data_IF_653999961862
#
_entry.id   IF_653999961862
#
_cell.length_a   1.000
_cell.length_b   1.000
_cell.length_c   1.000
_cell.angle_alpha   90.00
_cell.angle_beta   90.00
_cell.angle_gamma   90.00
#
_symmetry.space_group_name_H-M   'P 1'
#
loop_
_entity.id
_entity.type
_entity.pdbx_description
1 polymer ?
#
# COMPACT_ATOMS: atom_id res chain seq x y z
N UNK A 1 -30.36 -19.29 -9.52
CA UNK A 1 -31.11 -18.14 -8.38
C UNK A 1 -29.50 -17.34 -7.81
N UNK A 2 -28.45 -17.14 -8.96
CA UNK A 2 -27.21 -17.05 -8.44
C UNK A 2 -27.24 -15.16 -9.69
N UNK A 3 -27.64 -14.52 -9.63
CA UNK A 3 -27.84 -13.50 -10.89
C UNK A 3 -28.19 -12.08 -9.86
N UNK A 4 -28.91 -12.01 -8.42
CA UNK A 4 -29.33 -10.88 -7.67
C UNK A 4 -28.28 -10.30 -7.04
N UNK A 5 -26.99 -10.84 -6.69
CA UNK A 5 -26.44 -10.59 -5.64
C UNK A 5 -25.24 -9.56 -5.80
N UNK A 6 -25.73 -8.20 -7.04
CA UNK A 6 -24.80 -7.28 -7.22
C UNK A 6 -25.15 -6.30 -7.44
N UNK A 7 -27.05 -5.94 -7.48
CA UNK A 7 -27.08 -4.53 -7.86
C UNK A 7 -27.52 -3.90 -6.69
N UNK A 8 -27.02 -2.73 -6.42
CA UNK A 8 -27.14 -1.84 -5.32
C UNK A 8 -27.80 -0.29 -5.98
N UNK A 9 -28.51 0.25 -5.31
CA UNK A 9 -28.99 1.77 -5.63
C UNK A 9 -28.46 2.37 -4.78
N UNK A 10 -28.01 3.29 -5.35
CA UNK A 10 -27.13 4.39 -4.99
C UNK A 10 -27.89 5.16 -3.92
N UNK A 11 -29.11 5.25 -4.17
CA UNK A 11 -29.84 6.56 -4.01
C UNK A 11 -31.83 6.57 -4.08
N UNK A 12 -31.66 5.24 -3.13
CA UNK A 12 -33.34 4.75 -3.20
C UNK A 12 -34.45 5.65 -3.47
N UNK A 13 -34.00 6.62 -2.66
CA UNK A 13 -35.38 7.29 -2.13
C UNK A 13 -36.09 8.10 -3.14
N UNK A 14 -34.91 8.47 -4.30
CA UNK A 14 -35.93 8.56 -5.69
C UNK A 14 -36.80 7.56 -6.25
N UNK A 15 -36.88 6.75 -6.41
CA UNK A 15 -37.91 5.77 -6.48
C UNK A 15 -39.21 6.25 -5.60
N UNK A 16 -39.29 6.98 -4.82
CA UNK A 16 -40.37 7.54 -4.03
C UNK A 16 -41.36 8.56 -4.77
N UNK A 17 -40.46 8.68 -6.00
CA UNK A 17 -41.57 9.45 -7.46
C UNK A 17 -42.53 8.58 -8.09
N UNK A 18 -42.12 7.55 -8.22
CA UNK A 18 -42.81 6.63 -9.23
C UNK A 18 -44.70 6.48 -8.40
N UNK A 19 -44.85 6.12 -7.30
CA UNK A 19 -46.10 6.36 -6.85
C UNK A 19 -46.60 7.06 -6.59
N UNK A 20 -46.04 8.91 -6.90
CA UNK A 20 -46.80 10.15 -6.96
C UNK A 20 -47.23 10.43 -8.80
N UNK A 21 -46.12 9.65 -9.55
CA UNK A 21 -46.29 9.78 -10.43
C UNK A 21 -47.67 8.95 -11.29
N UNK A 22 -47.74 7.77 -10.65
CA UNK A 22 -48.75 6.31 -10.97
C UNK A 22 -50.32 7.35 -10.33
N UNK A 23 -49.96 8.20 -9.22
CA UNK A 23 -50.96 9.16 -8.58
C UNK A 23 -51.71 10.07 -9.31
N UNK A 24 -50.04 10.84 -9.72
CA UNK A 24 -50.95 11.77 -11.17
C UNK A 24 -51.55 11.73 -12.40
N UNK A 25 -51.03 10.28 -12.72
CA UNK A 25 -51.78 9.57 -13.93
C UNK A 25 -53.17 9.07 -13.94
N UNK A 26 -53.56 8.74 -12.52
CA UNK A 26 -54.55 8.06 -12.31
C UNK A 26 -55.77 9.67 -12.02
N UNK A 27 -54.99 10.62 -11.52
CA UNK A 27 -55.91 11.36 -11.33
C UNK A 27 -55.93 12.61 -12.42
N UNK A 28 -54.96 12.84 -13.58
CA UNK A 28 -54.82 13.20 -14.98
C UNK A 28 -56.29 12.62 -15.88
N UNK A 29 -56.12 11.18 -15.84
CA UNK A 29 -57.03 10.19 -16.26
C UNK A 29 -58.81 10.64 -16.15
N UNK A 30 -58.76 10.61 -14.13
CA UNK A 30 -60.33 11.12 -14.13
C UNK A 30 -60.48 12.65 -14.59
N UNK A 31 -59.49 13.66 -14.74
CA UNK A 31 -59.89 14.49 -15.18
C UNK A 31 -60.98 14.48 -16.56
N UNK A 32 -62.10 14.78 -16.64
CA UNK A 32 -62.79 14.86 -18.28
C UNK A 32 -61.88 16.16 -18.88
N UNK A 33 -61.95 15.89 -20.39
CA UNK A 33 -61.49 16.90 -21.28
C UNK A 33 -62.13 18.15 -21.04
N UNK A 34 -62.20 19.53 -20.26
CA UNK A 34 -63.10 20.67 -21.10
C UNK A 34 -63.91 20.17 -22.47
N UNK A 35 -65.35 20.03 -21.95
CA UNK A 35 -65.60 20.40 -23.28
C UNK A 35 -66.38 21.46 -24.03
N UNK A 36 -65.47 21.63 -24.96
CA UNK A 36 -65.84 23.14 -25.84
C UNK A 36 -67.12 23.25 -26.73
N UNK A 37 -68.21 23.58 -26.40
CA UNK A 37 -69.36 23.20 -26.76
C UNK A 37 -68.95 24.45 -28.55
N UNK A 38 -68.91 23.31 -29.79
CA UNK A 38 -68.65 23.25 -30.96
C UNK A 38 -70.21 23.76 -31.59
N UNK A 39 -70.46 25.04 -32.28
CA UNK A 39 -71.29 24.96 -32.84
C UNK A 39 -71.87 24.33 -33.93
N UNK A 40 -70.81 24.06 -35.30
CA UNK A 40 -70.49 23.28 -36.39
C UNK A 40 -69.84 22.00 -36.21
N UNK A 41 -70.45 20.94 -35.82
CA UNK A 41 -69.59 19.67 -35.69
C UNK A 41 -69.57 18.91 -37.36
N UNK A 42 -69.99 18.97 -38.16
CA UNK A 42 -69.77 19.38 -39.54
C UNK A 42 -68.48 19.13 -40.38
N UNK A 43 -67.68 20.14 -39.80
CA UNK A 43 -66.59 20.35 -40.02
C UNK A 43 -65.28 20.14 -39.41
N UNK A 44 -65.85 19.21 -38.65
CA UNK A 44 -64.72 18.50 -37.65
C UNK A 44 -65.20 16.65 -38.04
N UNK A 45 -64.77 16.63 -39.76
CA UNK A 45 -64.05 14.90 -39.88
C UNK A 45 -63.03 14.65 -39.34
N UNK A 46 -63.11 14.39 -38.33
CA UNK A 46 -62.10 13.15 -37.16
C UNK A 46 -61.96 12.11 -38.41
N UNK A 47 -60.58 12.37 -39.07
CA UNK A 47 -60.00 11.56 -39.79
C UNK A 47 -59.86 10.20 -38.67
N UNK A 48 -60.14 8.97 -39.42
CA UNK A 48 -60.08 7.65 -38.34
C UNK A 48 -59.01 7.26 -37.79
N UNK A 49 -58.63 7.65 -36.42
CA UNK A 49 -57.96 6.86 -35.72
C UNK A 49 -56.78 7.27 -35.34
N UNK A 50 -55.93 8.49 -35.92
CA UNK A 50 -54.62 8.73 -36.08
C UNK A 50 -54.42 9.49 -35.07
N UNK A 51 -55.64 10.74 -34.72
CA UNK A 51 -55.30 11.58 -33.26
C UNK A 51 -55.31 10.97 -32.14
N UNK A 52 -55.80 9.47 -32.02
CA UNK A 52 -55.90 8.42 -30.84
C UNK A 52 -54.68 7.96 -30.16
N UNK A 53 -53.96 7.63 -31.79
CA UNK A 53 -52.76 7.16 -31.58
C UNK A 53 -51.83 7.76 -30.95
N UNK A 54 -51.44 8.70 -32.29
CA UNK A 54 -50.24 9.58 -31.13
C UNK A 54 -50.36 9.93 -29.89
N UNK A 55 -51.85 10.71 -29.43
CA UNK A 55 -51.61 11.34 -28.12
C UNK A 55 -51.20 10.22 -27.33
N UNK A 56 -51.95 8.56 -27.62
CA UNK A 56 -51.59 7.69 -26.44
C UNK A 56 -49.56 7.67 -26.74
N UNK A 57 -49.32 7.35 -28.27
CA UNK A 57 -47.57 7.36 -28.33
C UNK A 57 -47.15 8.45 -27.26
N UNK A 58 -47.53 9.70 -26.85
CA UNK A 58 -46.90 11.23 -26.22
C UNK A 58 -46.77 10.48 -25.15
N UNK A 59 -48.20 10.30 -24.49
CA UNK A 59 -48.40 9.66 -23.10
C UNK A 59 -47.36 8.38 -22.93
N UNK A 60 -47.14 7.70 -23.76
CA UNK A 60 -46.37 6.53 -23.51
C UNK A 60 -45.08 7.19 -23.29
N UNK A 61 -44.51 7.94 -24.22
CA UNK A 61 -43.34 8.07 -24.46
C UNK A 61 -42.86 9.26 -22.88
N UNK A 62 -43.31 9.75 -22.57
CA UNK A 62 -43.17 11.10 -21.53
C UNK A 62 -43.53 10.02 -20.25
N UNK A 63 -44.37 9.18 -19.63
CA UNK A 63 -44.37 7.94 -18.67
C UNK A 63 -42.96 7.44 -18.74
N UNK A 64 -42.58 7.06 -20.08
CA UNK A 64 -41.23 6.25 -20.14
C UNK A 64 -39.95 6.87 -19.62
N UNK A 65 -40.12 8.55 -19.98
CA UNK A 65 -38.91 9.45 -20.04
C UNK A 65 -38.86 9.62 -18.30
N UNK A 66 -39.51 9.70 -17.88
CA UNK A 66 -40.25 9.65 -16.29
C UNK A 66 -39.71 8.80 -15.55
N UNK A 67 -39.94 7.78 -15.67
CA UNK A 67 -40.06 6.21 -14.95
C UNK A 67 -38.37 6.26 -15.36
N UNK A 68 -37.87 6.18 -16.71
CA UNK A 68 -36.40 6.05 -17.25
C UNK A 68 -35.70 7.33 -16.24
N UNK A 69 -35.91 8.18 -15.88
CA UNK A 69 -35.33 9.94 -15.23
C UNK A 69 -35.12 9.65 -13.91
N UNK A 70 -36.39 8.55 -13.33
CA UNK A 70 -36.29 8.28 -11.80
C UNK A 70 -35.17 7.16 -11.45
N UNK A 71 -35.50 5.96 -12.51
CA UNK A 71 -34.51 5.31 -12.54
C UNK A 71 -32.97 5.73 -12.38
N UNK A 72 -32.83 6.40 -13.23
CA UNK A 72 -31.45 6.67 -13.22
C UNK A 72 -31.02 8.07 -12.47
N UNK A 73 -31.87 8.78 -11.58
CA UNK A 73 -31.48 9.30 -10.65
C UNK A 73 -31.19 8.23 -9.40
N UNK A 74 -32.22 6.60 -9.40
CA UNK A 74 -32.01 6.25 -7.93
C UNK A 74 -30.74 5.29 -8.29
N UNK A 75 -29.77 5.75 -9.39
CA UNK A 75 -28.46 5.81 -9.47
C UNK A 75 -28.20 3.87 -9.19
N UNK A 76 -28.80 2.97 -10.25
CA UNK A 76 -28.36 1.50 -10.07
C UNK A 76 -26.46 1.46 -10.18
N UNK A 77 -26.13 0.45 -9.58
CA UNK A 77 -24.83 0.58 -9.68
C UNK A 77 -24.45 -1.37 -9.17
N UNK A 78 -23.42 -1.78 -10.05
CA UNK A 78 -23.09 -2.89 -9.62
C UNK A 78 -21.26 -3.27 -9.18
N UNK A 79 -20.95 -4.29 -8.58
CA UNK A 79 -19.61 -4.66 -8.53
C UNK A 79 -18.92 -3.70 -7.67
N UNK A 80 -18.89 -3.40 -6.25
CA UNK A 80 -18.02 -3.50 -5.56
C UNK A 80 -16.52 -4.03 -5.74
N UNK A 81 -15.46 -3.14 -6.72
CA UNK A 81 -13.96 -3.35 -6.37
C UNK A 81 -13.17 -2.59 -5.65
N UNK A 82 -13.17 -3.71 -4.14
CA UNK A 82 -12.40 -3.05 -3.33
C UNK A 82 -10.95 -3.01 -3.74
N UNK A 83 -10.58 -2.05 -3.94
CA UNK A 83 -9.10 -1.97 -4.20
C UNK A 83 -8.91 -1.36 -2.53
N UNK A 84 -7.57 -2.33 -2.45
CA UNK A 84 -7.01 -2.34 -1.12
C UNK A 84 -5.95 -1.23 -1.70
N UNK A 85 -5.85 0.12 -1.22
CA UNK A 85 -4.68 1.13 -0.86
C UNK A 85 -3.45 -0.02 -0.06
N UNK A 86 -3.02 -0.36 -0.63
CA UNK A 86 -1.70 -0.94 0.47
C UNK A 86 -1.38 0.49 1.36
N UNK A 87 -1.41 0.32 2.45
CA UNK A 87 -0.89 2.16 3.29
C UNK A 87 0.77 1.99 2.78
N UNK A 88 1.49 2.99 2.39
CA UNK A 88 2.47 3.14 2.51
C UNK A 88 3.57 2.33 3.53
N UNK A 89 4.13 1.21 3.13
CA UNK A 89 5.26 0.28 4.03
C UNK A 89 6.50 1.86 4.47
N UNK A 90 7.07 1.37 5.24
CA UNK A 90 8.17 1.72 5.83
C UNK A 90 9.51 1.60 4.96
N UNK A 91 10.27 2.37 5.09
CA UNK A 91 12.08 2.31 4.17
C UNK A 91 13.04 1.56 5.31
N UNK A 92 13.34 0.52 5.31
CA UNK A 92 14.25 -0.38 6.16
C UNK A 92 15.23 -0.29 5.16
N UNK A 93 17.01 0.08 5.95
CA UNK A 93 18.14 -0.13 5.23
C UNK A 93 18.69 -1.19 6.47
N UNK A 94 18.99 -2.68 6.20
CA UNK A 94 19.87 -3.21 7.00
C UNK A 94 21.37 -3.04 6.30
N UNK A 95 21.98 -2.76 7.69
CA UNK A 95 23.62 -2.69 7.37
C UNK A 95 23.84 -3.66 8.45
N UNK A 96 24.98 -4.61 7.56
CA UNK A 96 25.23 -5.72 8.15
C UNK A 96 26.41 -5.71 8.43
N UNK A 97 27.63 -6.13 9.40
CA UNK A 97 29.31 -5.99 9.70
C UNK A 97 29.45 -7.51 9.21
N UNK A 98 30.07 -7.42 7.95
CA UNK A 98 31.86 -8.42 7.22
C UNK A 98 32.51 -8.42 8.05
N UNK A 99 32.85 -8.14 9.18
CA UNK A 99 34.03 -7.88 9.55
C UNK A 99 34.73 -9.33 10.44
N UNK A 100 36.22 -9.95 10.18
CA UNK A 100 36.50 -10.92 10.44
C UNK A 100 36.03 -11.75 11.99
N UNK A 101 35.89 -10.81 12.74
CA UNK A 101 34.82 -10.64 14.01
C UNK A 101 33.70 -12.12 13.88
N UNK A 102 33.20 -11.01 12.70
CA UNK A 102 31.96 -12.18 12.62
C UNK A 102 31.45 -13.64 12.27
N UNK A 103 32.88 -13.57 12.16
CA UNK A 103 33.64 -15.71 11.84
C UNK A 103 32.94 -16.59 12.93
N UNK A 104 33.12 -15.46 14.46
CA UNK A 104 33.21 -15.68 15.39
C UNK A 104 32.14 -16.82 15.58
N UNK A 105 32.44 -17.90 16.33
CA UNK A 105 31.73 -19.61 16.45
C UNK A 105 30.99 -19.67 18.05
N UNK A 106 30.52 -18.71 19.04
CA UNK A 106 29.96 -18.17 19.89
C UNK A 106 28.32 -18.21 19.54
N UNK A 107 27.78 -18.47 18.44
CA UNK A 107 26.37 -18.39 18.36
C UNK A 107 25.87 -19.88 17.46
N UNK A 108 26.32 -21.02 18.68
CA UNK A 108 26.30 -22.40 17.98
C UNK A 108 24.95 -22.16 17.71
N UNK A 109 24.78 -23.38 16.78
CA UNK A 109 25.71 -24.16 16.20
C UNK A 109 26.57 -23.56 14.52
N UNK A 110 26.48 -22.38 14.21
CA UNK A 110 26.92 -21.91 13.74
C UNK A 110 27.56 -20.02 13.62
N UNK A 111 28.51 -19.94 13.26
CA UNK A 111 28.92 -18.28 13.50
C UNK A 111 27.80 -17.47 13.57
N UNK A 112 28.56 -16.14 14.12
CA UNK A 112 27.58 -14.84 14.28
C UNK A 112 27.41 -14.50 12.91
N UNK A 113 27.84 -14.46 11.42
CA UNK A 113 27.44 -13.97 10.26
C UNK A 113 26.01 -14.60 10.01
N UNK A 114 26.39 -15.92 9.81
CA UNK A 114 25.74 -17.53 9.18
C UNK A 114 24.16 -17.48 10.13
N UNK A 115 24.30 -17.02 11.35
CA UNK A 115 23.40 -16.73 12.25
C UNK A 115 22.52 -14.89 11.91
N UNK A 116 22.95 -14.47 11.91
CA UNK A 116 22.76 -13.46 11.44
C UNK A 116 21.68 -13.20 9.79
N UNK A 117 22.33 -13.86 8.84
CA UNK A 117 21.22 -14.11 7.95
C UNK A 117 20.43 -14.60 7.68
N UNK A 118 20.67 -15.98 8.67
CA UNK A 118 19.11 -16.66 8.77
C UNK A 118 18.16 -15.64 9.58
N UNK A 119 18.59 -14.47 10.61
CA UNK A 119 17.21 -13.98 11.10
C UNK A 119 17.14 -13.19 10.42
N UNK A 120 17.99 -12.05 9.39
CA UNK A 120 17.68 -11.09 8.36
C UNK A 120 16.81 -11.86 7.61
N UNK A 121 16.48 -12.71 6.78
CA UNK A 121 15.70 -13.67 6.02
C UNK A 121 14.76 -14.26 6.64
N UNK A 122 14.64 -14.86 7.94
CA UNK A 122 13.20 -14.59 8.56
C UNK A 122 12.26 -12.88 8.34
N UNK A 123 13.29 -12.01 9.22
CA UNK A 123 12.51 -10.63 9.12
C UNK A 123 12.08 -10.48 7.91
N UNK A 124 12.71 -10.47 6.64
CA UNK A 124 12.46 -9.75 5.29
C UNK A 124 11.55 -10.92 5.09
N UNK A 125 10.88 -11.97 5.09
CA UNK A 125 10.14 -12.99 4.95
C UNK A 125 8.66 -12.58 5.53
N UNK A 126 8.47 -12.32 6.91
CA UNK A 126 7.67 -11.33 7.91
C UNK A 126 6.98 -10.19 7.18
N UNK A 127 7.85 -9.52 6.55
CA UNK A 127 6.93 -8.10 5.20
C UNK A 127 6.30 -8.36 3.91
N UNK A 128 5.38 -7.72 3.85
CA UNK A 128 4.49 -7.22 2.63
C UNK A 128 4.32 -6.50 2.10
N UNK A 129 4.75 -5.13 2.60
CA UNK A 129 4.72 -3.76 1.76
C UNK A 129 5.93 -2.64 2.24
N UNK A 130 7.00 -3.24 2.85
CA UNK A 130 8.03 -2.37 3.29
C UNK A 130 9.07 -2.47 2.04
N UNK A 131 9.50 -1.20 2.18
CA UNK A 131 10.80 -1.12 1.02
C UNK A 131 11.60 -1.27 1.90
N UNK A 132 12.88 -2.42 1.55
CA UNK A 132 14.00 -3.22 2.30
C UNK A 132 15.34 -2.87 1.22
N UNK A 133 16.45 -2.31 1.90
CA UNK A 133 17.58 -2.50 1.29
C UNK A 133 18.93 -3.07 1.93
N UNK A 134 19.81 -3.37 1.65
CA UNK A 134 20.82 -3.84 2.24
C UNK A 134 22.41 -3.28 2.02
N UNK A 135 22.66 -2.59 2.61
CA UNK A 135 24.02 -2.32 2.99
C UNK A 135 25.26 -3.12 3.46
N UNK A 136 26.50 -3.61 3.16
CA UNK A 136 27.13 -4.75 3.99
C UNK A 136 28.51 -3.92 4.41
N UNK A 137 29.35 -3.51 5.09
CA UNK A 137 30.24 -2.83 5.50
C UNK A 137 31.74 -3.89 6.53
N UNK A 138 32.71 -3.42 6.46
CA UNK A 138 33.81 -4.02 7.33
C UNK A 138 34.67 -2.77 7.18
N UNK A 139 35.99 -2.70 6.70
CA UNK A 139 37.15 -0.97 6.54
C UNK A 139 36.21 0.03 5.50
N UNK A 140 35.43 -0.75 5.12
CA UNK A 140 34.44 0.00 4.03
C UNK A 140 33.02 -0.36 4.06
N UNK A 141 32.24 0.51 3.16
CA UNK A 141 30.85 -0.02 3.13
C UNK A 141 30.39 0.18 1.55
N UNK A 142 29.63 -1.10 1.55
CA UNK A 142 29.00 -1.38 0.27
C UNK A 142 27.10 -1.46 0.14
N UNK A 143 26.70 -0.75 -0.89
CA UNK A 143 25.12 -1.07 -1.14
C UNK A 143 25.77 -2.42 -1.77
N UNK A 144 24.69 -3.68 -1.24
CA UNK A 144 24.42 -4.57 -1.68
C UNK A 144 22.95 -4.55 -2.82
N UNK A 145 21.98 -4.28 -2.02
CA UNK A 145 20.48 -3.41 -2.34
C UNK A 145 19.59 -2.45 -2.22
N UNK A 146 19.80 -1.61 -3.64
CA UNK A 146 18.67 -0.50 -2.88
C UNK A 146 17.52 -0.78 -2.47
N UNK A 147 17.05 0.43 -1.75
CA UNK A 147 15.51 0.03 -1.36
C UNK A 147 14.54 -0.50 -2.28
N UNK A 148 14.35 -1.67 -2.30
CA UNK A 148 12.90 -2.84 -3.25
C UNK A 148 11.98 -3.40 -2.20
N UNK A 149 10.90 -3.25 -2.52
CA UNK A 149 9.84 -4.30 -2.40
C UNK A 149 9.68 -5.88 -2.63
N UNK A 150 11.14 -5.92 -4.03
CA UNK A 150 11.45 -7.66 -4.31
C UNK A 150 12.36 -8.50 -3.43
N UNK A 151 11.57 -8.67 -2.23
CA UNK A 151 12.22 -9.38 -0.90
C UNK A 151 12.89 -10.95 -2.06
N UNK A 152 12.63 -11.85 -3.11
CA UNK A 152 14.06 -12.69 -3.33
C UNK A 152 15.09 -11.77 -4.07
N UNK A 153 15.10 -10.60 -4.29
CA UNK A 153 16.34 -10.08 -4.49
C UNK A 153 17.39 -9.43 -2.94
N UNK A 154 16.45 -9.46 -2.17
CA UNK A 154 17.25 -9.21 -0.78
C UNK A 154 17.68 -10.29 -0.14
N UNK A 155 16.59 -11.30 -0.24
CA UNK A 155 16.97 -12.65 0.00
C UNK A 155 18.53 -13.57 -0.23
N UNK A 156 18.51 -13.32 -1.73
CA UNK A 156 19.30 -13.68 -2.42
C UNK A 156 21.07 -12.65 -2.35
N UNK A 157 20.65 -11.45 -1.91
CA UNK A 157 21.74 -10.54 -1.68
C UNK A 157 22.69 -11.24 -0.28
N UNK A 158 20.93 -11.56 0.75
CA UNK A 158 21.88 -11.71 2.31
C UNK A 158 22.60 -12.82 2.05
N UNK A 159 22.17 -14.19 1.35
CA UNK A 159 22.75 -15.53 1.24
C UNK A 159 23.79 -15.30 0.88
N UNK A 160 24.67 -14.32 -0.47
CA UNK A 160 25.58 -14.30 -0.60
C UNK A 160 26.66 -13.37 -0.01
N UNK A 161 26.11 -12.65 1.00
CA UNK A 161 27.20 -12.21 1.96
C UNK A 161 28.07 -13.07 2.75
N UNK A 162 29.46 -12.42 2.49
CA UNK A 162 30.56 -13.76 3.09
C UNK A 162 30.99 -12.67 3.71
N UNK A 163 32.39 -12.28 5.02
CA UNK A 163 33.24 -12.47 5.47
C UNK A 163 34.58 -12.28 4.26
N UNK A 164 35.58 -11.36 3.97
CA UNK A 164 36.16 -10.70 3.15
C UNK A 164 36.24 -10.12 1.62
N UNK A 165 34.80 -10.28 1.68
CA UNK A 165 34.63 -9.04 0.02
C UNK A 165 34.88 -7.79 0.25
N UNK A 166 35.39 -7.54 1.42
CA UNK A 166 35.74 -6.10 1.65
C UNK A 166 36.92 -6.18 2.67
N UNK A 167 37.45 -5.12 2.83
CA UNK A 167 38.92 -4.89 3.44
C UNK A 167 38.51 -5.19 4.74
N UNK A 168 39.49 -5.70 6.13
CA UNK A 168 39.23 -6.03 7.18
C UNK A 168 39.20 -4.87 7.79
N UNK A 169 38.19 -4.83 9.00
CA UNK A 169 38.56 -3.62 9.77
C UNK A 169 36.43 -3.37 10.13
N UNK A 170 36.30 -2.53 10.96
CA UNK A 170 35.03 -1.99 11.14
C UNK A 170 34.59 -0.18 10.87
N UNK A 171 34.03 -0.04 9.97
CA UNK A 171 33.51 1.36 9.75
C UNK A 171 32.49 1.90 9.88
N UNK A 172 31.65 1.53 11.08
CA UNK A 172 30.39 2.33 11.42
C UNK A 172 30.33 3.60 10.48
N UNK A 173 30.57 4.39 10.70
CA UNK A 173 30.80 5.70 10.29
C UNK A 173 30.02 5.73 8.85
N UNK A 174 31.14 4.88 8.16
CA UNK A 174 30.86 5.03 6.95
C UNK A 174 29.68 4.23 6.34
N UNK A 175 29.69 3.34 7.18
CA UNK A 175 28.17 2.47 6.83
C UNK A 175 26.99 3.51 6.62
N UNK A 176 26.37 3.80 8.52
CA UNK A 176 25.85 4.75 8.60
C UNK A 176 25.41 5.78 7.51
N UNK A 177 26.66 6.45 7.08
CA UNK A 177 26.49 7.77 6.03
C UNK A 177 25.80 7.06 4.50
N UNK A 178 26.56 5.81 4.35
CA UNK A 178 26.23 5.06 2.93
C UNK A 178 24.79 4.42 3.06
N UNK A 179 24.48 3.93 4.04
CA UNK A 179 22.58 3.74 4.42
C UNK A 179 21.72 5.05 4.16
N UNK A 180 22.07 5.94 5.23
CA UNK A 180 21.96 7.20 5.00
C UNK A 180 21.36 7.71 3.88
N UNK A 181 22.09 7.68 3.08
CA UNK A 181 22.06 8.56 1.47
C UNK A 181 21.24 7.62 0.93
N UNK A 182 21.14 6.22 0.89
CA UNK A 182 19.94 5.54 0.23
C UNK A 182 18.71 5.57 0.71
N UNK A 183 18.90 6.37 2.13
CA UNK A 183 17.19 6.59 2.68
C UNK A 183 17.16 7.85 2.62
N UNK A 184 17.82 8.57 2.26
CA UNK A 184 17.29 10.43 2.26
C UNK A 184 15.74 10.46 1.37
N UNK A 185 16.04 9.82 0.29
CA UNK A 185 14.87 10.23 -0.21
C UNK A 185 13.95 8.79 -0.61
N UNK A 186 14.08 8.08 0.18
CA UNK A 186 13.11 7.02 0.40
C UNK A 186 12.04 7.14 0.52
N UNK A 187 10.42 6.36 0.20
CA UNK A 187 9.45 6.28 -0.02
C UNK A 187 8.51 5.74 1.41
N UNK A 188 7.77 6.30 2.12
CA UNK A 188 7.19 5.90 3.08
C UNK A 188 7.22 6.74 4.24
N UNK A 189 6.04 6.42 5.28
CA UNK A 189 6.05 7.65 6.13
C UNK A 189 7.45 7.28 7.82
N UNK A 190 8.14 6.21 7.51
CA UNK A 190 9.56 6.29 8.68
C UNK A 190 10.45 5.61 8.34
N UNK A 191 11.70 5.62 7.99
CA UNK A 191 12.99 5.82 7.58
C UNK A 191 13.30 5.05 8.46
N UNK A 192 13.71 3.83 8.53
CA UNK A 192 14.46 3.19 9.44
C UNK A 192 15.74 2.50 9.24
N UNK A 193 16.97 2.34 9.99
CA UNK A 193 18.35 1.72 9.54
C UNK A 193 18.49 0.78 11.13
N UNK A 194 18.64 -0.50 10.20
CA UNK A 194 19.20 -1.52 11.37
C UNK A 194 20.15 -2.01 11.28
N UNK A 195 21.44 -1.08 12.10
CA UNK A 195 22.60 -1.49 11.76
C UNK A 195 22.86 -2.77 13.07
N UNK A 196 23.57 -3.72 12.17
CA UNK A 196 24.23 -4.89 12.96
C UNK A 196 25.90 -5.38 13.29
N UNK A 197 26.50 -4.72 14.29
CA UNK A 197 27.62 -5.43 14.49
C UNK A 197 28.30 -6.12 15.48
N UNK A 198 29.43 -6.63 15.81
CA UNK A 198 30.14 -7.18 16.78
C UNK A 198 31.47 -6.62 16.91
N UNK A 199 31.71 -5.56 16.53
CA UNK A 199 32.54 -4.80 16.72
C UNK A 199 33.09 -3.54 17.22
N UNK A 200 34.50 -2.90 17.24
CA UNK A 200 34.89 -1.56 18.25
C UNK A 200 34.71 -0.57 16.72
N UNK A 201 34.57 0.99 16.22
CA UNK A 201 34.78 1.53 14.82
C UNK A 201 36.64 1.54 14.94
N UNK A 202 37.35 1.50 13.96
CA UNK A 202 38.05 1.53 14.17
C UNK A 202 39.06 1.36 12.23
N UNK A 203 38.03 1.66 11.42
CA UNK A 203 38.64 2.36 10.44
C UNK A 203 36.64 3.02 9.93
N UNK A 204 37.58 3.40 8.78
CA UNK A 204 36.19 5.04 7.82
C UNK A 204 36.59 6.39 8.48
N UNK A 205 36.58 6.97 7.13
CA UNK A 205 36.67 8.46 7.44
C UNK A 205 35.98 9.39 7.99
N UNK A 206 34.71 8.43 8.67
CA UNK A 206 33.54 9.57 9.17
C UNK A 206 33.19 9.34 10.42
N UNK A 207 33.01 9.70 11.31
CA UNK A 207 32.94 9.46 12.46
C UNK A 207 31.21 8.87 12.88
N UNK A 208 31.59 7.80 13.58
CA UNK A 208 29.92 7.53 13.64
C UNK A 208 28.89 8.69 14.68
N UNK A 209 29.49 9.73 15.28
CA UNK A 209 28.35 9.81 16.16
C UNK A 209 28.14 11.15 15.30
N UNK A 210 28.70 11.95 13.97
CA UNK A 210 28.51 12.64 13.01
C UNK A 210 27.43 12.09 12.10
N UNK A 211 28.03 10.88 11.96
CA UNK A 211 27.21 10.17 10.52
C UNK A 211 25.55 9.61 11.57
N UNK A 212 25.41 9.56 12.53
CA UNK A 212 24.45 9.09 13.63
C UNK A 212 23.40 10.87 13.03
N UNK A 213 23.61 11.58 13.61
CA UNK A 213 23.43 13.09 13.79
C UNK A 213 23.33 13.64 12.44
N UNK A 214 23.65 13.32 11.34
CA UNK A 214 23.26 13.70 9.98
C UNK A 214 22.00 12.89 9.80
N UNK A 215 21.91 11.75 9.64
CA UNK A 215 20.61 10.71 9.62
C UNK A 215 19.40 11.45 10.41
N UNK A 216 19.67 11.45 11.67
CA UNK A 216 18.71 11.87 12.01
C UNK A 216 18.60 13.27 11.22
N UNK A 217 18.76 14.12 11.00
CA UNK A 217 18.23 15.39 10.63
C UNK A 217 17.92 15.29 9.31
N UNK A 218 17.98 14.07 8.87
CA UNK A 218 17.22 13.44 7.35
C UNK A 218 15.70 12.44 7.83
N UNK A 219 15.54 12.34 9.55
CA UNK A 219 14.20 11.76 9.99
C UNK A 219 14.74 10.12 10.47
N UNK A 220 16.21 10.06 9.58
CA UNK A 220 15.97 8.39 9.87
C UNK A 220 16.45 8.06 11.51
N UNK A 221 15.63 6.96 11.58
CA UNK A 221 15.72 6.29 13.29
C UNK A 221 16.67 5.08 12.95
N UNK A 222 17.92 5.18 14.27
CA UNK A 222 18.96 4.07 13.80
C UNK A 222 18.44 2.79 14.92
N UNK A 223 18.03 1.94 14.90
CA UNK A 223 18.77 0.36 15.56
C UNK A 223 19.94 0.26 15.32
N UNK A 224 20.74 -0.07 16.78
CA UNK A 224 21.67 -0.63 16.57
C UNK A 224 22.11 -1.89 17.55
N UNK A 225 22.31 -2.92 16.92
CA UNK A 225 22.27 -4.81 17.11
C UNK A 225 23.59 -4.47 17.14
N UNK A 226 24.01 -4.83 18.63
CA UNK A 226 25.42 -5.71 19.21
C UNK A 226 25.32 -7.04 19.27
N UNK A 227 25.75 -7.70 18.44
CA UNK A 227 26.03 -8.92 18.35
C UNK A 227 27.07 -9.89 18.58
N UNK A 228 27.08 -10.73 19.67
CA UNK A 228 28.35 -11.71 20.23
C UNK A 228 28.24 -12.11 21.88
N UNK A 229 28.89 -13.23 22.45
CA UNK A 229 28.69 -13.35 23.98
C UNK A 229 29.16 -12.60 24.67
N UNK A 230 29.31 -12.57 26.06
CA UNK A 230 30.54 -12.51 26.49
C UNK A 230 31.60 -12.94 26.93
N UNK A 231 32.87 -12.58 26.94
CA UNK A 231 34.48 -12.84 27.08
C UNK A 231 35.22 -13.21 25.66
N UNK A 232 35.72 -14.69 25.75
CA UNK A 232 36.67 -15.12 24.88
C UNK A 232 35.58 -15.81 23.43
N UNK A 233 35.92 -15.55 22.34
CA UNK A 233 35.32 -16.59 21.17
C UNK A 233 36.11 -16.80 20.59
N UNK A 234 35.96 -17.96 19.99
CA UNK A 234 36.68 -18.69 18.68
C UNK A 234 36.72 -18.43 17.64
N UNK A 235 37.61 -17.37 17.01
CA UNK A 235 37.73 -16.95 15.41
C UNK A 235 38.21 -17.42 14.50
N UNK A 236 37.98 -18.07 13.42
CA UNK A 236 39.01 -19.01 12.22
C UNK A 236 40.21 -17.93 11.88
N UNK A 237 41.49 -18.00 12.04
CA UNK A 237 42.38 -17.31 11.86
C UNK A 237 42.96 -17.50 10.44
N UNK A 238 42.56 -18.98 10.13
CA UNK A 238 43.50 -19.48 8.86
C UNK A 238 42.96 -20.49 8.67
N UNK A 239 43.66 -21.81 7.29
CA UNK A 239 44.08 -22.67 7.28
C UNK A 239 45.02 -23.28 8.00
N UNK A 240 44.73 -24.48 8.71
CA UNK A 240 46.04 -24.72 8.54
C UNK A 240 46.64 -26.28 8.32
N UNK A 241 47.68 -27.28 7.91
CA UNK A 241 47.43 -28.67 7.51
C UNK A 241 46.23 -29.69 7.83
N UNK A 242 45.41 -29.13 9.41
CA UNK A 242 45.08 -30.13 9.81
C UNK A 242 43.64 -29.17 10.12
N UNK A 243 43.20 -28.30 9.20
CA UNK A 243 41.64 -27.66 9.13
C UNK A 243 42.05 -26.15 9.44
N UNK A 244 40.79 -25.77 10.03
CA UNK A 244 40.82 -24.35 9.93
C UNK A 244 41.66 -24.42 11.61
N UNK A 245 42.27 -23.24 11.79
CA UNK A 245 43.14 -22.63 13.19
C UNK A 245 42.22 -21.43 13.44
N UNK A 246 42.26 -21.90 15.06
CA UNK A 246 41.06 -20.65 15.92
C UNK A 246 41.66 -20.51 16.74
N UNK A 247 41.73 -19.04 17.02
CA UNK A 247 42.30 -17.77 17.83
C UNK A 247 41.30 -17.53 18.53
N UNK A 248 41.42 -17.76 20.08
CA UNK A 248 40.14 -17.22 21.33
C UNK A 248 40.47 -15.58 21.16
N UNK A 249 39.46 -14.78 20.65
CA UNK A 249 40.02 -13.57 20.28
C UNK A 249 38.50 -13.04 22.02
N UNK A 250 39.01 -11.85 22.93
CA UNK A 250 38.61 -11.04 23.59
C UNK A 250 37.30 -10.39 22.39
N UNK A 251 35.90 -10.53 22.98
CA UNK A 251 34.85 -10.02 22.54
C UNK A 251 34.83 -8.46 22.96
N UNK A 252 35.04 -7.37 22.48
CA UNK A 252 34.97 -5.97 22.43
C UNK A 252 33.85 -5.61 21.45
N UNK A 253 32.90 -4.90 22.25
CA UNK A 253 31.97 -4.33 21.64
C UNK A 253 31.69 -2.88 21.96
N UNK A 254 31.59 -1.81 21.15
CA UNK A 254 31.57 -0.46 21.73
C UNK A 254 29.99 0.06 21.75
N UNK A 255 29.31 -0.66 23.45
CA UNK A 255 27.57 -0.34 23.63
C UNK A 255 27.75 1.19 23.90
N UNK A 256 28.55 2.02 24.52
CA UNK A 256 28.16 3.12 24.81
C UNK A 256 28.43 3.84 23.23
N UNK A 257 29.12 3.54 22.86
CA UNK A 257 29.07 4.20 20.89
C UNK A 257 27.43 3.80 20.36
N UNK A 258 27.29 2.93 20.23
CA UNK A 258 25.73 1.93 19.63
C UNK A 258 25.03 2.43 20.38
N UNK A 259 25.02 2.85 21.68
CA UNK A 259 23.65 3.29 22.41
C UNK A 259 23.31 4.43 22.15
N UNK A 260 24.44 5.59 21.69
CA UNK A 260 24.60 6.88 21.49
C UNK A 260 24.16 7.22 20.19
N UNK A 261 24.37 6.55 19.26
CA UNK A 261 23.91 6.28 17.80
C UNK A 261 22.43 6.12 17.79
N UNK A 262 22.24 5.02 18.25
CA UNK A 262 20.90 4.61 18.85
C UNK A 262 19.48 6.27 19.46
N UNK A 263 20.14 6.73 20.15
CA UNK A 263 19.45 7.39 21.52
C UNK A 263 19.14 8.57 20.56
N UNK A 264 20.63 9.23 19.70
CA UNK A 264 21.02 10.24 18.74
C UNK A 264 19.84 10.22 17.81
N UNK A 265 19.31 9.67 17.29
CA UNK A 265 18.53 9.06 16.29
C UNK A 265 16.74 8.54 16.83
N UNK A 266 16.85 8.90 17.91
CA UNK A 266 15.10 8.29 18.25
C UNK A 266 15.26 6.79 18.18
N UNK A 267 15.46 6.36 18.20
CA UNK A 267 15.97 4.69 18.16
C UNK A 267 16.16 4.07 19.21
N UNK A 268 16.99 2.43 19.19
CA UNK A 268 16.98 1.99 20.28
C UNK A 268 18.65 1.00 20.30
N UNK A 269 18.71 0.78 21.46
CA UNK A 269 20.49 -0.25 21.23
C UNK A 269 19.70 -1.67 22.16
N UNK A 270 20.36 -2.81 21.35
CA UNK A 270 19.83 -3.73 22.03
C UNK A 270 20.94 -4.43 21.77
N UNK A 271 21.28 -6.00 22.46
CA UNK A 271 22.54 -6.86 22.38
C UNK A 271 21.88 -8.12 22.02
N UNK A 272 22.46 -8.73 21.22
CA UNK A 272 22.11 -10.08 21.12
C UNK A 272 23.06 -11.09 21.40
N UNK A 273 23.56 -12.44 22.16
CA UNK A 273 24.20 -12.69 23.19
C UNK A 273 23.87 -14.32 22.03
N UNK A 274 22.70 -14.26 21.27
CA UNK A 274 22.33 -15.56 20.72
C UNK A 274 21.27 -15.13 19.41
N UNK A 275 20.99 -16.01 18.82
CA UNK A 275 20.19 -16.49 17.40
C UNK A 275 19.01 -16.23 18.14
N UNK A 276 18.52 -16.82 19.32
CA UNK A 276 17.44 -16.35 19.77
C UNK A 276 16.72 -14.81 20.25
N UNK A 277 18.20 -14.21 20.76
CA UNK A 277 17.59 -12.38 21.26
C UNK A 277 17.87 -11.78 20.34
N UNK A 278 18.12 -12.56 18.97
CA UNK A 278 18.61 -11.68 18.03
C UNK A 278 16.84 -11.52 17.34
N UNK A 279 16.48 -12.83 17.25
CA UNK A 279 15.34 -13.15 16.55
C UNK A 279 14.24 -12.08 17.21
N UNK A 280 14.29 -12.15 18.72
CA UNK A 280 13.29 -11.36 19.82
C UNK A 280 13.27 -9.97 19.48
N UNK A 281 14.89 -9.43 19.09
CA UNK A 281 15.13 -8.00 19.22
C UNK A 281 14.52 -7.81 17.60
N UNK A 282 14.52 -8.48 16.46
CA UNK A 282 13.81 -8.08 15.04
C UNK A 282 12.17 -8.26 15.19
N UNK A 283 11.56 -8.89 15.90
CA UNK A 283 10.27 -8.85 16.78
C UNK A 283 10.04 -7.60 17.16
N UNK A 284 10.60 -7.06 18.23
CA UNK A 284 10.78 -5.67 18.82
C UNK A 284 10.78 -5.02 17.87
N UNK A 285 11.84 -4.78 17.44
CA UNK A 285 11.61 -3.85 16.08
C UNK A 285 10.61 -3.48 15.14
N UNK A 286 10.39 -4.42 14.86
CA UNK A 286 9.15 -4.44 14.18
C UNK A 286 7.64 -4.34 14.42
N UNK A 287 7.56 -4.69 16.06
CA UNK A 287 6.35 -4.22 16.89
C UNK A 287 6.36 -2.59 17.09
N UNK A 288 7.78 -1.37 17.34
CA UNK A 288 8.17 -0.45 17.61
C UNK A 288 7.66 0.42 16.32
N UNK A 289 8.05 -0.12 15.12
CA UNK A 289 7.45 0.39 13.44
C UNK A 289 6.55 -0.05 13.04
N UNK A 290 5.30 -0.72 13.50
CA UNK A 290 4.42 -0.89 13.47
C UNK A 290 3.18 0.18 13.15
N UNK A 291 3.13 0.49 12.31
CA UNK A 291 2.43 2.03 11.99
C UNK A 291 0.83 1.22 11.83
N UNK A 292 -0.05 1.93 12.43
CA UNK A 292 -1.52 0.84 11.86
C UNK A 292 -2.20 1.86 10.75
N UNK A 293 -1.68 0.60 9.72
CA UNK A 293 -2.39 1.12 8.35
C UNK A 293 -3.43 0.98 8.11
N UNK A 294 -4.09 2.30 8.42
CA UNK A 294 -5.21 3.01 8.34
C UNK A 294 -5.77 2.17 6.70
N UNK A 295 -5.98 1.42 6.19
CA UNK A 295 -6.47 0.75 4.77
C UNK A 295 -7.68 1.53 4.59
N UNK A 296 -7.42 2.49 3.92
CA UNK A 296 -8.60 3.27 3.24
C UNK A 296 -9.54 2.64 2.11
N UNK A 297 -9.93 1.48 2.88
CA UNK A 297 -10.96 0.83 1.51
C UNK A 297 -11.81 1.86 0.50
N UNK A 298 -11.20 2.32 -0.30
CA UNK A 298 -11.48 2.87 -1.68
C UNK A 298 -12.98 1.39 -2.42
N UNK A 299 -13.87 1.97 -2.14
CA UNK A 299 -14.90 0.91 -2.98
C UNK A 299 -15.32 1.62 -4.71
N UNK A 300 -14.87 1.13 -5.49
CA UNK A 300 -15.80 1.91 -6.82
C UNK A 300 -16.13 1.08 -7.40
N UNK A 301 -17.17 1.74 -6.99
CA UNK A 301 -18.79 0.90 -7.96
C UNK A 301 -18.99 1.39 -9.46
N UNK A 302 -19.52 0.08 -10.55
CA UNK A 302 -19.57 0.80 -12.14
C UNK A 302 -21.21 0.83 -12.01
N UNK A 303 -21.49 2.06 -12.26
CA UNK A 303 -22.07 3.26 -12.27
C UNK A 303 -23.06 2.79 -13.42
N UNK A 304 -24.42 1.93 -13.80
CA UNK A 304 -24.94 1.79 -14.50
C UNK A 304 -26.26 3.25 -14.85
N UNK A 305 -26.48 4.41 -14.30
CA UNK A 305 -27.33 5.19 -14.57
C UNK A 305 -27.58 5.93 -16.33
N UNK A 306 -26.09 5.34 -16.49
CA UNK A 306 -26.32 6.14 -17.98
C UNK A 306 -27.09 5.36 -18.99
N UNK A 307 -27.35 3.94 -18.95
CA UNK A 307 -28.68 3.65 -19.51
C UNK A 307 -29.95 3.36 -19.22
N UNK A 308 -30.37 3.78 -18.24
CA UNK A 308 -31.84 4.45 -17.94
C UNK A 308 -31.80 6.10 -18.77
N UNK A 309 -30.73 6.53 -18.11
CA UNK A 309 -30.93 8.47 -18.90
C UNK A 309 -31.02 8.45 -20.50
N UNK A 310 -29.84 7.51 -20.70
CA UNK A 310 -29.64 7.15 -22.29
C UNK A 310 -31.45 7.25 -23.19
N UNK A 311 -31.97 6.42 -22.12
CA UNK A 311 -33.34 5.83 -22.23
C UNK A 311 -34.02 6.88 -22.15
N UNK A 312 -34.07 8.10 -21.18
CA UNK A 312 -35.10 9.23 -20.95
C UNK A 312 -34.95 9.74 -21.98
N UNK A 313 -33.85 9.95 -22.25
CA UNK A 313 -33.57 11.35 -23.36
C UNK A 313 -33.96 10.95 -25.09
N UNK A 314 -33.67 9.36 -25.12
CA UNK A 314 -34.22 9.20 -26.55
C UNK A 314 -35.91 9.04 -26.29
N UNK A 315 -36.54 8.79 -25.14
CA UNK A 315 -38.10 8.61 -25.09
C UNK A 315 -38.52 10.54 -25.34
N UNK A 316 -37.69 11.42 -24.43
CA UNK A 316 -37.94 13.25 -24.89
C UNK A 316 -37.85 13.58 -26.29
N UNK A 317 -36.32 12.82 -26.74
CA UNK A 317 -36.45 13.96 -28.14
C UNK A 317 -37.43 12.85 -29.25
N UNK A 318 -37.91 12.00 -29.08
CA UNK A 318 -39.15 11.05 -29.64
C UNK A 318 -40.44 11.64 -29.36
N UNK A 319 -40.21 11.86 -28.07
CA UNK A 319 -41.37 13.25 -27.83
C UNK A 319 -41.63 14.15 -28.48
N UNK A 320 -40.56 15.04 -28.47
CA UNK A 320 -40.31 16.66 -29.51
C UNK A 320 -40.44 16.22 -30.81
N UNK A 321 -40.10 15.11 -31.52
CA UNK A 321 -39.53 15.12 -32.73
C UNK A 321 -41.24 14.59 -33.25
N UNK A 322 -41.93 14.05 -32.64
CA UNK A 322 -43.51 13.95 -32.92
C UNK A 322 -44.34 14.74 -32.69
N UNK A 323 -44.16 16.13 -31.63
CA UNK A 323 -44.57 16.84 -31.13
C UNK A 323 -44.35 18.15 -32.89
N UNK A 324 -43.16 18.18 -32.83
CA UNK A 324 -43.34 18.95 -34.24
C UNK A 324 -43.56 18.68 -35.72
N UNK A 325 -43.55 16.87 -35.53
CA UNK A 325 -43.98 16.40 -36.76
C UNK A 325 -45.91 16.60 -37.21
N UNK A 326 -46.26 17.08 -35.56
CA UNK A 326 -47.87 17.09 -35.87
C UNK A 326 -48.07 18.79 -36.50
N UNK A 327 -47.11 19.65 -36.48
CA UNK A 327 -47.49 20.80 -36.09
C UNK A 327 -47.99 21.66 -35.44
N UNK A 328 -48.36 22.83 -35.32
CA UNK A 328 -49.42 23.45 -34.66
C UNK A 328 -51.04 23.17 -34.56
N UNK A 329 -51.21 22.47 -33.27
CA UNK A 329 -53.30 22.14 -34.00
C UNK A 329 -53.39 23.74 -33.66
N UNK A 330 -54.41 24.03 -34.80
CA UNK A 330 -55.42 25.04 -35.05
C UNK A 330 -55.70 25.58 -33.78
#
# INVERSE_FOLDING_TARGET
MAMLRGWELASPWWLLLLPFLLLWLRWRRRRRPDAILFSRVDVLQAGPGRGRWAARALLILRVTALVAGTVALARPRTGARTEQVTGEGISIMLVVDLSSSMLAEDFQPQNRLEVAKEKIKQFVLARSSDAIGLVSFSGEALTQVPLTIDYPVVLAAVDNLQSGQLEDGTAIGTAIATAANRLRDAPGRSKVMILLTDGVNNRGAIDPRTAAQAAASLGIRIYTIGVGSEGMAPVPVGRGVFGLRYENRKVEIDEPLLTDIARGTSGRYFRARDGAALQRIYEQIDQLERVPVRASRYVRYNELYVYPLGLALAALVLELALLAWRGPLP
#
